data_IF_938979119415
#
_entry.id   IF_938979119415
#
_cell.length_a   1.000
_cell.length_b   1.000
_cell.length_c   1.000
_cell.angle_alpha   90.00
_cell.angle_beta   90.00
_cell.angle_gamma   90.00
#
_symmetry.space_group_name_H-M   'P 1'
#
loop_
_entity.id
_entity.type
_entity.pdbx_description
1 polymer ?
#
# COMPACT_ATOMS: atom_id res chain seq x y z
N UNK A 1 9.10 18.28 -17.75
CA UNK A 1 7.79 18.18 -17.45
C UNK A 1 6.94 18.29 -16.18
N UNK A 2 6.24 19.46 -15.97
CA UNK A 2 5.50 19.55 -14.49
C UNK A 2 4.93 18.33 -13.65
N UNK A 3 4.57 18.11 -12.67
CA UNK A 3 3.42 17.28 -12.17
C UNK A 3 2.21 17.73 -12.78
N UNK A 4 1.72 18.90 -13.10
CA UNK A 4 0.15 19.17 -13.07
C UNK A 4 0.04 18.67 -14.92
N UNK A 5 1.32 18.73 -15.91
CA UNK A 5 1.67 18.48 -16.99
C UNK A 5 1.20 16.81 -17.44
N UNK A 6 2.03 16.16 -16.61
CA UNK A 6 1.83 14.55 -16.53
C UNK A 6 0.31 14.18 -16.34
N UNK A 7 -0.40 15.27 -14.94
CA UNK A 7 -1.66 14.59 -14.40
C UNK A 7 -2.78 14.54 -15.68
N UNK A 8 -2.59 15.88 -16.83
CA UNK A 8 -3.42 16.52 -17.31
C UNK A 8 -2.84 15.52 -18.66
N UNK A 9 -1.82 14.88 -18.88
CA UNK A 9 -1.57 13.73 -19.90
C UNK A 9 -2.25 12.51 -19.65
N UNK A 10 -2.02 11.79 -18.24
CA UNK A 10 -3.02 10.79 -17.93
C UNK A 10 -4.00 10.28 -18.61
N UNK A 11 -5.20 10.80 -18.50
CA UNK A 11 -6.60 10.79 -19.13
C UNK A 11 -6.46 10.31 -20.35
N UNK A 12 -5.28 11.26 -21.27
CA UNK A 12 -5.59 11.09 -22.84
C UNK A 12 -4.93 9.75 -23.65
N UNK A 13 -4.63 8.79 -22.14
CA UNK A 13 -3.41 7.71 -22.81
C UNK A 13 -4.53 6.72 -22.87
N UNK A 14 -4.47 5.65 -23.58
CA UNK A 14 -4.90 4.52 -23.81
C UNK A 14 -5.03 3.61 -22.48
N UNK A 15 -6.00 2.91 -22.05
CA UNK A 15 -6.00 2.05 -21.05
C UNK A 15 -5.02 0.89 -20.95
N UNK A 16 -4.33 0.49 -21.90
CA UNK A 16 -3.21 -0.19 -21.59
C UNK A 16 -1.89 1.00 -21.06
N UNK A 17 -1.61 1.67 -21.69
CA UNK A 17 -0.80 2.77 -21.72
C UNK A 17 -1.02 3.20 -19.97
N UNK A 18 -2.24 3.75 -19.74
CA UNK A 18 -2.25 3.88 -18.60
C UNK A 18 -2.12 2.61 -17.34
N UNK A 19 -2.34 1.37 -17.48
CA UNK A 19 -1.63 0.31 -17.04
C UNK A 19 -0.02 0.26 -17.39
N UNK A 20 0.70 0.21 -18.01
CA UNK A 20 2.03 0.26 -18.14
C UNK A 20 2.60 1.43 -17.17
N UNK A 21 1.99 2.90 -17.06
CA UNK A 21 2.40 3.58 -16.69
C UNK A 21 2.23 3.10 -14.67
N UNK A 22 1.38 2.84 -14.62
CA UNK A 22 0.80 2.58 -13.20
C UNK A 22 1.58 1.24 -12.91
N UNK A 23 2.31 0.28 -13.66
CA UNK A 23 2.98 -0.94 -13.25
C UNK A 23 4.28 -0.16 -13.19
N UNK A 24 5.20 0.42 -13.97
CA UNK A 24 6.04 1.32 -13.54
C UNK A 24 6.32 2.76 -12.15
N UNK A 25 5.06 3.30 -11.77
CA UNK A 25 4.90 4.02 -10.65
C UNK A 25 5.29 3.44 -9.67
N UNK A 26 4.23 1.80 -9.49
CA UNK A 26 4.55 0.59 -8.65
C UNK A 26 5.92 0.07 -8.30
N UNK A 27 6.51 0.24 -9.26
CA UNK A 27 8.02 -0.52 -9.64
C UNK A 27 8.82 0.85 -8.99
N UNK A 28 8.76 1.72 -8.68
CA UNK A 28 9.37 3.18 -8.54
C UNK A 28 8.86 2.81 -6.72
N UNK A 29 7.80 3.20 -6.38
CA UNK A 29 7.28 3.24 -4.84
C UNK A 29 8.12 2.14 -4.26
N UNK A 30 7.82 0.91 -4.77
CA UNK A 30 8.72 -0.54 -4.44
C UNK A 30 9.63 -0.49 -4.15
N UNK A 31 10.86 0.40 -4.87
CA UNK A 31 12.28 0.39 -4.93
C UNK A 31 12.27 1.70 -3.86
N UNK A 32 11.48 2.78 -3.58
CA UNK A 32 11.52 3.88 -2.04
C UNK A 32 11.55 3.41 -1.18
N UNK A 33 10.39 1.98 -0.89
CA UNK A 33 10.20 1.44 0.32
C UNK A 33 11.28 0.37 0.57
N UNK A 34 11.97 -0.45 -0.41
CA UNK A 34 13.02 -0.80 -0.09
C UNK A 34 14.24 -0.37 0.56
N UNK A 35 14.22 0.93 -0.40
CA UNK A 35 15.38 1.90 0.34
C UNK A 35 14.83 2.61 1.20
N UNK A 36 14.11 2.08 1.93
CA UNK A 36 13.31 3.29 2.87
C UNK A 36 14.09 2.68 4.52
N UNK A 37 14.32 3.80 5.14
CA UNK A 37 14.84 3.33 6.36
C UNK A 37 14.22 2.25 7.36
N UNK A 38 14.69 1.25 7.71
CA UNK A 38 14.36 -0.01 8.25
C UNK A 38 13.82 0.49 9.53
N UNK A 39 12.63 -0.36 9.84
CA UNK A 39 11.32 0.03 10.90
C UNK A 39 12.42 -0.01 11.89
N UNK A 40 11.92 1.20 13.24
CA UNK A 40 12.95 1.61 14.52
C UNK A 40 12.91 -0.12 15.23
N UNK A 41 13.55 -0.09 16.05
CA UNK A 41 13.96 -1.56 16.98
C UNK A 41 12.34 -1.05 17.57
N UNK A 42 11.41 -0.53 18.24
CA UNK A 42 9.99 -0.58 18.36
C UNK A 42 9.16 -1.42 17.75
N UNK A 43 8.91 -0.81 16.25
CA UNK A 43 8.39 -0.77 15.11
C UNK A 43 8.80 -2.55 15.07
N UNK A 44 9.68 -2.84 14.63
CA UNK A 44 10.06 -4.26 14.41
C UNK A 44 9.91 -5.72 15.55
N UNK A 45 9.77 -4.73 17.02
CA UNK A 45 9.48 -5.98 17.92
C UNK A 45 7.92 -6.02 17.91
N UNK A 46 6.94 -4.83 17.53
CA UNK A 46 5.86 -4.81 17.44
C UNK A 46 5.15 -5.54 16.20
N UNK A 47 5.94 -5.44 15.33
CA UNK A 47 5.37 -6.55 14.30
C UNK A 47 5.74 -7.93 14.84
N UNK A 48 7.40 -8.31 15.56
CA UNK A 48 7.36 -9.64 15.68
C UNK A 48 6.23 -10.23 16.81
N UNK A 49 5.92 -9.17 17.72
CA UNK A 49 5.16 -9.76 18.63
C UNK A 49 3.70 -10.18 17.60
N UNK A 50 3.12 -9.51 17.11
CA UNK A 50 1.66 -9.68 16.03
C UNK A 50 2.24 -10.69 15.09
N UNK A 51 3.07 -11.45 14.69
CA UNK A 51 3.33 -12.16 13.86
C UNK A 51 3.57 -13.83 14.90
N UNK A 52 3.89 -13.69 16.19
CA UNK A 52 3.86 -14.53 17.05
C UNK A 52 2.48 -14.56 17.45
N UNK A 53 1.74 -14.31 17.58
CA UNK A 53 0.46 -14.10 17.68
C UNK A 53 -0.12 -14.73 17.00
N UNK A 54 0.17 -14.22 15.61
CA UNK A 54 -1.20 -15.21 14.82
C UNK A 54 -0.47 -16.68 14.44
N UNK A 55 0.98 -17.07 14.65
CA UNK A 55 1.48 -18.19 14.41
C UNK A 55 0.68 -18.60 15.15
N UNK A 56 0.23 -18.57 16.72
CA UNK A 56 -0.20 -19.30 17.74
C UNK A 56 -1.77 -19.34 17.67
N UNK A 57 -2.74 -18.72 16.90
CA UNK A 57 -3.56 -18.38 16.52
C UNK A 57 -3.98 -17.56 15.44
N UNK A 58 -3.97 -18.29 13.90
CA UNK A 58 -4.21 -18.10 12.60
C UNK A 58 -5.52 -17.20 12.42
N UNK A 59 -5.64 -16.61 13.14
CA UNK A 59 -7.17 -15.80 13.14
C UNK A 59 -6.82 -14.66 11.85
N UNK A 60 -7.46 -14.27 10.50
CA UNK A 60 -7.11 -13.82 9.41
C UNK A 60 -7.75 -12.19 9.81
N UNK A 61 -8.44 -12.10 10.71
CA UNK A 61 -8.87 -10.90 10.98
C UNK A 61 -10.52 -10.80 10.75
N UNK A 62 -11.20 -9.84 10.69
CA UNK A 62 -12.13 -9.48 9.78
C UNK A 62 -11.73 -8.81 8.47
N UNK A 63 -12.53 -9.83 7.44
CA UNK A 63 -12.25 -9.41 6.12
C UNK A 63 -12.29 -7.88 6.02
N UNK A 64 -11.60 -7.39 5.59
CA UNK A 64 -11.10 -5.61 4.98
C UNK A 64 -12.69 -5.06 4.49
N UNK A 65 -13.46 -5.75 4.07
CA UNK A 65 -14.67 -5.01 3.42
C UNK A 65 -15.56 -4.44 4.44
N UNK A 66 -15.60 -5.66 5.50
CA UNK A 66 -16.17 -5.07 6.75
C UNK A 66 -15.81 -4.03 7.77
N UNK A 67 -14.54 -4.18 8.03
CA UNK A 67 -13.78 -2.98 8.69
C UNK A 67 -13.89 -1.93 7.97
N UNK A 68 -13.85 -1.57 6.88
CA UNK A 68 -13.98 -0.36 5.94
C UNK A 68 -15.21 -0.05 5.67
N UNK A 69 -16.64 -0.81 5.91
CA UNK A 69 -17.85 -0.26 5.95
C UNK A 69 -18.27 0.35 7.50
N UNK A 70 -17.53 -0.44 8.47
CA UNK A 70 -17.38 0.41 10.10
C UNK A 70 -16.92 1.48 10.10
N UNK A 71 -15.62 1.62 9.57
CA UNK A 71 -14.77 2.80 9.43
C UNK A 71 -15.51 4.03 8.78
N UNK A 72 -16.50 3.74 7.92
CA UNK A 72 -17.22 4.55 6.84
C UNK A 72 -18.32 5.04 7.67
N UNK A 73 -18.97 4.51 8.56
CA UNK A 73 -20.19 4.33 9.83
C UNK A 73 -19.61 5.19 10.39
N UNK A 74 -18.89 5.13 11.00
CA UNK A 74 -17.96 5.93 12.11
C UNK A 74 -17.32 7.05 11.88
N UNK A 75 -17.72 7.77 10.59
CA UNK A 75 -17.54 9.36 10.48
C UNK A 75 -19.05 9.83 10.01
#
# INVERSE_FOLDING_TARGET
MSKAQILEELPKLTASDRSQVFAWLAEIHETDLLDADAPSPSEKQALDEAFAEFERDPSPGEPWRDVFLKLRQSR
#
